data_IF_059765883004
#
_entry.id   IF_059765883004
#
_cell.length_a   1.000
_cell.length_b   1.000
_cell.length_c   1.000
_cell.angle_alpha   90.00
_cell.angle_beta   90.00
_cell.angle_gamma   90.00
#
_symmetry.space_group_name_H-M   'P 1'
#
loop_
_entity.id
_entity.type
_entity.pdbx_description
1 polymer ?
#
# COMPACT_ATOMS: atom_id res chain seq x y z
N UNK A 1 -0.52 -13.67 -6.92
CA UNK A 1 0.76 -13.32 -7.18
C UNK A 1 0.78 -12.94 -5.90
N UNK A 2 2.25 -13.06 -5.46
CA UNK A 2 3.01 -12.87 -3.82
C UNK A 2 4.42 -11.72 -4.12
N UNK A 3 4.15 -10.66 -3.52
CA UNK A 3 5.17 -9.82 -3.25
C UNK A 3 6.12 -9.41 -1.88
N UNK A 4 6.67 -10.59 -1.87
CA UNK A 4 7.24 -10.53 -0.35
C UNK A 4 8.08 -9.63 -0.46
N UNK A 5 9.46 -8.73 -0.99
CA UNK A 5 10.16 -7.65 -0.73
C UNK A 5 8.94 -6.44 -0.92
N UNK A 6 8.12 -6.59 -1.45
CA UNK A 6 7.54 -5.12 -1.90
C UNK A 6 6.70 -5.22 -0.81
N UNK A 7 5.76 -5.95 -0.11
CA UNK A 7 5.07 -6.19 1.20
C UNK A 7 6.07 -6.04 2.24
N UNK A 8 7.13 -6.48 2.48
CA UNK A 8 7.67 -6.18 3.68
C UNK A 8 7.44 -4.42 4.56
N UNK A 9 6.94 -4.77 6.12
CA UNK A 9 7.11 -3.74 6.74
C UNK A 9 5.91 -3.11 6.30
N UNK A 10 4.86 -3.22 5.15
CA UNK A 10 3.94 -2.51 4.81
C UNK A 10 3.14 -1.89 5.59
N UNK A 11 3.01 -2.53 6.49
CA UNK A 11 2.39 -2.02 7.83
C UNK A 11 2.17 -0.95 8.49
N UNK A 12 3.38 -0.22 8.51
CA UNK A 12 3.91 0.66 9.28
C UNK A 12 3.76 2.26 8.42
N UNK A 13 3.17 1.43 6.73
CA UNK A 13 3.40 2.73 5.87
C UNK A 13 2.19 3.85 6.31
N UNK A 14 2.26 5.35 5.98
CA UNK A 14 1.16 6.07 5.60
C UNK A 14 1.10 6.44 4.50
N UNK A 15 0.49 5.64 3.16
CA UNK A 15 -0.05 5.73 1.96
C UNK A 15 -1.16 6.71 1.79
N UNK A 16 -0.05 7.77 0.91
CA UNK A 16 -1.01 8.80 -0.01
C UNK A 16 -1.66 8.38 -1.53
N UNK A 17 -2.76 9.12 -1.84
CA UNK A 17 -3.50 8.97 -3.14
C UNK A 17 -1.73 8.85 -4.01
N UNK A 18 -1.07 9.45 -4.04
CA UNK A 18 0.46 9.19 -4.79
C UNK A 18 0.71 8.35 -4.97
N UNK A 19 1.10 7.44 -3.77
CA UNK A 19 1.67 5.96 -3.38
C UNK A 19 0.90 5.39 -4.12
N UNK A 20 -0.21 5.11 -3.92
CA UNK A 20 -1.29 4.21 -4.70
C UNK A 20 -0.62 3.62 -6.04
N UNK A 21 -0.94 4.79 -6.55
CA UNK A 21 -0.45 5.39 -7.88
C UNK A 21 0.89 4.42 -8.40
N UNK A 22 1.80 5.37 -7.72
CA UNK A 22 3.01 3.96 -7.58
C UNK A 22 3.12 2.59 -7.54
N UNK A 23 2.65 2.29 -6.33
CA UNK A 23 2.31 1.18 -6.35
C UNK A 23 1.62 0.06 -7.12
N UNK A 24 0.58 0.89 -7.96
CA UNK A 24 -0.11 0.16 -9.54
C UNK A 24 0.94 0.24 -10.41
N UNK A 25 1.44 1.46 -10.54
CA UNK A 25 2.42 1.04 -11.69
C UNK A 25 3.79 0.59 -11.71
N UNK A 26 4.02 -0.12 -10.23
CA UNK A 26 5.20 -0.84 -9.94
C UNK A 26 4.78 -2.77 -10.61
N UNK A 27 3.71 -2.53 -10.11
CA UNK A 27 3.08 -4.13 -9.98
C UNK A 27 3.03 -4.06 -11.44
N UNK A 28 2.26 -2.82 -12.42
CA UNK A 28 2.23 -3.15 -14.07
C UNK A 28 3.30 -3.57 -14.71
N UNK A 29 4.72 -2.91 -13.97
CA UNK A 29 6.12 -2.83 -14.40
C UNK A 29 6.80 -4.40 -14.20
N UNK A 30 6.49 -4.45 -13.00
CA UNK A 30 6.44 -6.12 -12.70
C UNK A 30 5.97 -7.31 -13.54
N UNK A 31 4.37 -7.07 -14.05
CA UNK A 31 3.99 -8.17 -14.92
C UNK A 31 4.20 -7.90 -16.10
N UNK A 32 4.86 -6.79 -16.98
CA UNK A 32 6.13 -6.21 -18.49
C UNK A 32 6.92 -7.27 -18.30
N UNK A 33 8.06 -6.59 -17.00
CA UNK A 33 9.24 -7.61 -17.03
C UNK A 33 8.67 -9.33 -16.84
N UNK A 34 7.61 -10.09 -16.29
CA UNK A 34 7.78 -11.52 -16.02
C UNK A 34 7.10 -11.98 -17.42
N UNK A 35 6.12 -11.33 -18.54
CA UNK A 35 5.58 -11.31 -19.77
C UNK A 35 6.89 -10.71 -20.89
N UNK A 36 8.00 -10.39 -20.33
CA UNK A 36 9.49 -9.56 -21.02
C UNK A 36 8.71 -8.76 -22.38
N UNK A 37 7.45 -8.08 -22.41
CA UNK A 37 7.13 -6.50 -22.73
C UNK A 37 7.98 -6.09 -23.24
N UNK A 38 8.69 -6.28 -24.33
CA UNK A 38 9.30 -4.71 -24.55
C UNK A 38 8.94 -3.55 -24.86
N UNK A 39 9.50 -2.02 -24.39
CA UNK A 39 8.57 -0.85 -24.38
C UNK A 39 8.11 -0.57 -26.10
N UNK A 40 8.71 -1.17 -26.99
CA UNK A 40 8.13 -0.48 -28.20
C UNK A 40 7.10 -1.16 -28.42
N UNK A 41 6.49 -2.23 -28.50
CA UNK A 41 5.37 -3.26 -28.44
C UNK A 41 4.33 -1.86 -27.93
N UNK A 42 4.29 -0.96 -27.25
CA UNK A 42 3.07 0.24 -26.76
C UNK A 42 2.04 -0.49 -26.26
N UNK A 43 1.50 -1.44 -25.69
CA UNK A 43 0.91 -2.79 -25.09
C UNK A 43 -0.12 -1.67 -24.01
N UNK A 44 -1.38 -1.39 -24.15
CA UNK A 44 -2.11 -1.31 -22.71
C UNK A 44 -1.61 -1.76 -21.53
N UNK A 45 -2.19 -0.82 -20.71
CA UNK A 45 -1.63 -1.59 -19.46
C UNK A 45 -3.03 -2.84 -18.98
N UNK A 46 -4.64 -2.59 -19.32
CA UNK A 46 -5.39 -3.32 -19.41
C UNK A 46 -5.17 -4.97 -19.93
N UNK A 47 -4.60 -4.48 -21.76
CA UNK A 47 -3.71 -5.87 -22.44
C UNK A 47 -2.75 -6.78 -21.34
N UNK A 48 -1.61 -6.01 -20.60
CA UNK A 48 -0.80 -6.61 -20.09
C UNK A 48 -1.59 -7.28 -18.42
N UNK A 49 -2.54 -6.92 -18.19
CA UNK A 49 -3.54 -7.43 -16.86
C UNK A 49 -4.03 -8.68 -17.47
N UNK A 50 -4.59 -8.40 -18.60
CA UNK A 50 -5.71 -9.23 -19.34
C UNK A 50 -4.85 -10.66 -19.78
N UNK A 51 -3.25 -10.83 -20.38
CA UNK A 51 -2.52 -11.67 -20.03
C UNK A 51 -2.17 -12.09 -19.19
N UNK A 52 -2.00 -11.88 -17.72
CA UNK A 52 -1.76 -12.28 -16.92
C UNK A 52 -2.91 -12.96 -16.19
N UNK A 53 -4.35 -12.94 -16.67
CA UNK A 53 -5.31 -12.76 -16.13
C UNK A 53 -6.09 -12.92 -14.71
N UNK A 54 -5.42 -11.22 -14.92
CA UNK A 54 -5.81 -10.79 -13.31
C UNK A 54 -7.08 -9.39 -13.89
N UNK A 55 -7.70 -8.88 -13.13
CA UNK A 55 -8.77 -7.83 -13.85
C UNK A 55 -7.86 -6.63 -13.56
N UNK A 56 -7.35 -6.76 -11.61
CA UNK A 56 -7.05 -5.30 -11.20
C UNK A 56 -5.90 -5.80 -10.75
N UNK A 57 -5.22 -4.28 -9.80
CA UNK A 57 -3.84 -4.81 -9.71
C UNK A 57 -4.05 -5.00 -7.78
N UNK A 58 -3.96 -6.26 -7.61
CA UNK A 58 -4.17 -6.88 -6.06
C UNK A 58 -2.83 -6.03 -4.92
N UNK A 59 -2.12 -5.35 -5.79
CA UNK A 59 -0.88 -5.34 -4.20
C UNK A 59 -1.39 -4.33 -3.65
N UNK A 60 -2.13 -3.29 -3.75
CA UNK A 60 -2.71 -2.77 -2.84
C UNK A 60 -3.31 -3.21 -2.12
N UNK A 61 -4.46 -3.64 -2.34
CA UNK A 61 -5.59 -4.92 -1.91
C UNK A 61 -4.77 -5.68 -0.60
N UNK A 62 -3.48 -6.46 -0.82
CA UNK A 62 -2.99 -6.87 -0.01
C UNK A 62 -2.20 -6.12 1.05
N UNK A 63 -1.59 -4.78 0.62
CA UNK A 63 -1.34 -4.40 1.67
C UNK A 63 -2.12 -3.71 2.28
N UNK A 64 -3.21 -3.08 2.20
CA UNK A 64 -4.52 -3.10 3.40
C UNK A 64 -4.60 -4.28 4.30
N UNK A 65 -5.01 -5.08 3.44
CA UNK A 65 -5.28 -6.18 4.37
C UNK A 65 -4.75 -7.08 5.65
N UNK A 66 -3.15 -6.63 5.27
CA UNK A 66 -1.66 -6.82 6.28
C UNK A 66 -1.86 -5.50 7.28
N UNK A 67 -2.08 -4.01 6.69
CA UNK A 67 -2.05 -3.09 7.98
C UNK A 67 -3.48 -3.28 8.51
N UNK A 68 -4.37 -3.63 8.32
CA UNK A 68 -5.70 -3.79 8.73
C UNK A 68 -5.44 -5.29 9.83
N UNK A 69 -4.57 -6.29 9.05
CA UNK A 69 -4.83 -7.55 9.99
C UNK A 69 -3.57 -7.24 11.41
N UNK A 70 -2.37 -6.45 11.28
CA UNK A 70 -1.79 -5.50 11.98
C UNK A 70 -2.87 -4.65 13.36
N UNK A 71 -3.30 -3.96 12.32
CA UNK A 71 -4.09 -3.26 13.25
C UNK A 71 -5.16 -3.78 14.26
N UNK A 72 -5.68 -4.90 13.55
CA UNK A 72 -6.59 -6.13 15.01
C UNK A 72 -5.44 -6.57 15.54
N UNK A 73 -4.00 -6.68 15.73
CA UNK A 73 -3.72 -7.55 16.37
C UNK A 73 -3.17 -6.27 17.85
N UNK A 74 -3.14 -4.92 17.36
CA UNK A 74 -1.99 -4.00 18.06
C UNK A 74 -3.59 -3.54 18.95
N UNK A 75 -4.72 -3.77 18.57
CA UNK A 75 -5.76 -3.54 19.40
C UNK A 75 -6.57 -4.59 19.96
N UNK A 76 -5.96 -5.45 20.32
CA UNK A 76 -5.97 -6.33 21.22
C UNK A 76 -4.92 -6.69 22.22
N UNK A 77 -3.96 -6.37 22.29
CA UNK A 77 -3.00 -5.90 23.42
C UNK A 77 -2.88 -4.55 23.42
N UNK A 78 -2.06 -4.79 25.15
CA UNK A 78 -2.49 -3.70 25.61
C UNK A 78 -0.92 -2.66 25.88
N UNK A 79 -0.12 -2.74 24.56
CA UNK A 79 1.48 -2.44 24.27
C UNK A 79 1.41 -1.09 24.40
N UNK A 80 3.05 -0.42 23.85
CA UNK A 80 3.31 1.23 23.66
C UNK A 80 3.03 1.41 22.14
N UNK A 81 3.11 0.45 21.38
CA UNK A 81 2.21 0.48 20.19
C UNK A 81 0.83 0.88 19.67
N UNK A 82 -0.16 0.66 20.54
CA UNK A 82 -1.78 0.80 20.69
C UNK A 82 -1.40 2.60 21.59
N UNK A 83 -0.86 2.68 22.48
CA UNK A 83 -0.87 3.60 23.02
C UNK A 83 -0.54 4.60 22.09
N UNK A 84 0.81 4.66 21.18
CA UNK A 84 1.34 5.70 19.92
C UNK A 84 0.27 5.54 18.75
N UNK A 85 -0.75 4.67 18.52
CA UNK A 85 -1.81 4.44 17.68
C UNK A 85 -2.62 5.33 18.22
N UNK A 86 -3.73 4.99 19.24
CA UNK A 86 -4.51 5.65 19.73
C UNK A 86 -4.26 7.27 20.21
N UNK A 87 -2.98 7.43 20.77
CA UNK A 87 -2.46 8.68 21.32
C UNK A 87 -2.78 9.69 20.49
N UNK A 88 -3.44 10.53 20.42
CA UNK A 88 -3.43 12.00 19.95
C UNK A 88 -3.41 12.78 20.62
N UNK A 89 -2.24 13.69 19.99
CA UNK A 89 -2.10 14.65 21.24
C UNK A 89 -2.71 15.60 20.34
N UNK A 90 -3.28 16.60 21.53
CA UNK A 90 -3.96 18.03 20.94
C UNK A 90 -3.25 18.93 20.67
N UNK A 91 -3.74 19.97 19.73
CA UNK A 91 -3.17 20.89 18.99
C UNK A 91 -2.65 20.76 17.47
N UNK A 92 -2.52 21.65 17.19
CA UNK A 92 -2.33 21.92 15.51
C UNK A 92 -0.89 21.28 15.35
N UNK A 93 -1.00 20.88 13.92
CA UNK A 93 0.30 20.18 13.52
C UNK A 93 1.38 21.61 12.51
N UNK A 94 2.29 21.98 13.30
CA UNK A 94 3.10 23.09 12.68
C UNK A 94 3.56 22.73 11.02
N UNK A 95 4.01 23.85 10.37
CA UNK A 95 4.47 23.40 9.08
C UNK A 95 5.65 22.46 8.68
N UNK A 96 5.68 22.08 7.86
CA UNK A 96 6.38 20.77 7.42
C UNK A 96 6.52 19.26 8.48
N UNK A 97 5.10 19.10 8.59
CA UNK A 97 4.81 18.07 9.23
C UNK A 97 3.97 16.55 8.57
N UNK A 98 3.94 15.85 8.10
CA UNK A 98 3.28 15.12 6.82
C UNK A 98 1.63 15.47 7.54
N UNK A 99 1.06 16.03 7.19
CA UNK A 99 -0.59 15.77 6.92
C UNK A 99 -1.38 14.76 7.45
N UNK A 100 -1.08 13.71 6.96
CA UNK A 100 -2.21 12.57 6.76
C UNK A 100 -1.46 11.50 8.25
N UNK A 101 -2.20 10.43 8.73
CA UNK A 101 -2.22 10.31 9.65
C UNK A 101 -1.65 8.52 9.47
N UNK A 102 -1.29 7.70 9.99
CA UNK A 102 -1.56 6.13 9.95
C UNK A 102 -3.19 5.97 10.13
N UNK A 103 -3.45 6.71 11.22
CA UNK A 103 -5.05 6.06 11.90
C UNK A 103 -6.08 6.76 10.70
N UNK A 104 -5.52 7.90 9.92
CA UNK A 104 -6.47 8.13 8.81
C UNK A 104 -6.53 7.38 7.75
N UNK A 105 -5.30 6.66 7.63
CA UNK A 105 -5.02 5.78 6.39
C UNK A 105 -5.56 4.46 6.30
N UNK A 106 -6.00 4.21 7.80
CA UNK A 106 -6.27 2.99 7.99
C UNK A 106 -7.57 2.52 8.18
N UNK A 107 -8.62 4.15 8.51
CA UNK A 107 -10.28 4.24 8.35
C UNK A 107 -10.21 4.20 6.94
N UNK A 108 -9.89 4.86 5.73
CA UNK A 108 -9.91 4.88 4.67
C UNK A 108 -10.10 3.34 3.60
#
# INVERSE_FOLDING_TARGET
MHFPVATYGCESWTITKCDVKKINAFEIKCYRKILRIPWCDRVTNEEVLERVNIQNCQLMNNIRKLKLTYFGHVKRHNTLEKLCMEGMVEGKRGRGRPKRRWSEDVAE
#
